data_IF_555828863585
#
_entry.id   IF_555828863585
#
_cell.length_a   1.000
_cell.length_b   1.000
_cell.length_c   1.000
_cell.angle_alpha   90.00
_cell.angle_beta   90.00
_cell.angle_gamma   90.00
#
_symmetry.space_group_name_H-M   'P 1'
#
loop_
_entity.id
_entity.type
_entity.pdbx_description
1 polymer ?
#
# COMPACT_ATOMS: atom_id res chain seq x y z
N UNK A 1 -6.36 3.92 -27.37
CA UNK A 1 -6.59 2.77 -25.66
C UNK A 1 -6.73 4.04 -24.76
N UNK A 2 -7.47 4.33 -23.70
CA UNK A 2 -7.60 4.46 -22.28
C UNK A 2 -7.38 3.08 -21.84
N UNK A 3 -5.89 4.18 -21.12
CA UNK A 3 -4.99 2.77 -20.10
C UNK A 3 -5.98 3.47 -18.78
N UNK A 4 -6.77 2.39 -18.40
CA UNK A 4 -7.41 2.19 -17.58
C UNK A 4 -6.30 2.29 -16.24
N UNK A 5 -5.85 3.43 -15.29
CA UNK A 5 -5.16 2.93 -14.23
C UNK A 5 -5.45 2.55 -13.57
N UNK A 6 -4.71 1.26 -13.24
CA UNK A 6 -5.06 0.31 -11.95
C UNK A 6 -4.76 0.40 -10.88
N UNK A 7 -4.50 1.95 -10.76
CA UNK A 7 -3.75 2.04 -9.19
C UNK A 7 -5.04 3.49 -8.89
N UNK A 8 -5.65 3.71 -7.98
CA UNK A 8 -6.27 4.62 -7.34
C UNK A 8 -6.06 5.36 -5.72
N UNK A 9 -6.25 6.58 -5.44
CA UNK A 9 -5.50 7.08 -4.48
C UNK A 9 -7.61 7.99 -3.79
N UNK A 10 -7.56 8.27 -2.46
CA UNK A 10 -8.85 8.61 -2.12
C UNK A 10 -8.37 10.35 -2.52
N UNK A 11 -8.99 11.32 -2.88
CA UNK A 11 -8.51 12.74 -2.91
C UNK A 11 -8.16 13.42 -1.36
N UNK A 12 -8.73 12.82 -0.45
CA UNK A 12 -8.25 13.29 0.91
C UNK A 12 -7.03 12.80 1.43
N UNK A 13 -6.60 11.86 0.68
CA UNK A 13 -4.97 10.99 1.21
C UNK A 13 -5.58 10.47 2.29
N UNK A 14 -4.80 9.19 2.26
CA UNK A 14 -4.71 7.71 3.43
C UNK A 14 -5.40 6.53 2.88
N UNK A 15 -6.01 6.46 1.82
CA UNK A 15 -6.73 5.01 1.32
C UNK A 15 -6.39 5.06 -0.37
N UNK A 16 -6.09 4.04 -0.52
CA UNK A 16 -5.54 3.57 -2.03
C UNK A 16 -5.87 2.04 -2.47
N UNK A 17 -5.77 2.25 -3.89
CA UNK A 17 -6.36 0.62 -4.68
C UNK A 17 -5.81 0.60 -5.25
N UNK A 18 -5.59 -1.10 -5.91
CA UNK A 18 -4.99 -1.57 -6.98
C UNK A 18 -5.65 -2.34 -7.08
N UNK A 19 -6.58 -1.96 -8.71
CA UNK A 19 -7.54 -2.95 -9.27
C UNK A 19 -6.77 -4.23 -9.92
N UNK A 20 -7.07 -5.88 -9.45
CA UNK A 20 -6.50 -7.06 -9.79
C UNK A 20 -7.41 -7.90 -10.32
N UNK A 21 -7.74 -7.99 -11.77
CA UNK A 21 -8.62 -8.60 -12.41
C UNK A 21 -9.92 -8.35 -11.50
N UNK A 22 -10.73 -9.26 -10.90
CA UNK A 22 -12.03 -9.01 -10.02
C UNK A 22 -11.69 -8.31 -8.57
N UNK A 23 -10.27 -8.30 -8.16
CA UNK A 23 -10.00 -7.74 -6.99
C UNK A 23 -9.87 -6.63 -7.09
N UNK A 24 -10.07 -5.78 -5.84
CA UNK A 24 -9.30 -4.55 -5.54
C UNK A 24 -8.96 -4.86 -4.06
N UNK A 25 -6.94 -4.57 -4.20
CA UNK A 25 -6.29 -4.36 -3.08
C UNK A 25 -7.01 -3.21 -2.44
N UNK A 26 -6.95 -2.71 -1.44
CA UNK A 26 -6.96 -1.63 -0.21
C UNK A 26 -5.78 -1.35 0.82
N UNK A 27 -5.18 0.21 0.62
CA UNK A 27 -4.59 -0.08 1.77
C UNK A 27 -4.66 1.06 2.37
N UNK A 28 -5.56 1.24 3.66
CA UNK A 28 -5.62 2.31 4.67
C UNK A 28 -4.44 2.85 5.17
N UNK A 29 -4.02 3.84 5.72
CA UNK A 29 -2.91 4.38 6.25
C UNK A 29 -3.69 5.50 7.62
N UNK A 30 -4.51 5.55 7.86
CA UNK A 30 -4.83 5.81 9.28
C UNK A 30 -4.58 5.25 10.19
N UNK A 31 -4.20 6.17 11.77
CA UNK A 31 -3.15 6.03 12.37
C UNK A 31 -4.32 5.05 13.47
N UNK A 32 -5.44 5.29 13.24
CA UNK A 32 -6.27 4.66 14.32
C UNK A 32 -6.58 3.60 13.61
N UNK A 33 -6.71 3.20 12.70
CA UNK A 33 -6.87 1.39 12.15
C UNK A 33 -6.04 1.48 10.39
N UNK A 34 -4.75 1.04 10.55
CA UNK A 34 -3.87 1.02 9.27
C UNK A 34 -4.26 -0.30 8.83
N UNK A 35 -4.96 -1.04 7.35
CA UNK A 35 -5.09 -1.98 7.17
C UNK A 35 -4.57 -1.76 5.71
N UNK A 36 -4.33 -3.27 5.09
CA UNK A 36 -4.24 -4.16 3.94
C UNK A 36 -5.15 -5.01 3.92
N UNK A 37 -6.32 -4.81 2.75
CA UNK A 37 -7.30 -5.73 2.83
C UNK A 37 -7.08 -6.49 1.13
N UNK A 38 -8.14 -7.20 0.71
CA UNK A 38 -8.02 -7.78 -0.30
C UNK A 38 -9.61 -7.54 -0.57
N UNK A 39 -10.43 -7.24 -1.31
CA UNK A 39 -12.20 -7.29 -1.44
C UNK A 39 -12.71 -7.42 -3.27
N UNK A 40 -13.54 -7.93 -3.10
CA UNK A 40 -14.11 -8.12 -4.37
C UNK A 40 -14.02 -6.59 -5.19
N UNK A 41 -13.75 -6.44 -6.54
CA UNK A 41 -14.11 -5.14 -6.91
C UNK A 41 -15.69 -5.19 -7.70
N UNK A 42 -16.40 -3.81 -6.85
CA UNK A 42 -17.09 -3.26 -7.62
C UNK A 42 -17.16 -2.13 -8.34
N UNK A 43 -17.74 -1.90 -9.19
CA UNK A 43 -17.52 -0.25 -9.54
C UNK A 43 -18.01 0.67 -9.04
N UNK A 44 -19.40 0.26 -8.34
CA UNK A 44 -19.73 1.71 -7.34
C UNK A 44 -18.58 2.14 -5.96
N UNK A 45 -17.84 1.28 -5.67
CA UNK A 45 -16.57 1.74 -4.68
C UNK A 45 -15.78 2.91 -5.58
N UNK A 46 -15.08 2.33 -6.88
CA UNK A 46 -14.43 3.60 -6.90
C UNK A 46 -15.01 4.98 -6.98
N UNK A 47 -16.27 5.10 -7.32
CA UNK A 47 -17.35 6.07 -7.50
C UNK A 47 -17.42 6.96 -6.88
N UNK A 48 -17.89 6.61 -5.95
CA UNK A 48 -18.32 6.55 -4.19
C UNK A 48 -17.02 7.01 -3.23
N UNK A 49 -15.87 6.69 -3.58
CA UNK A 49 -14.89 7.47 -2.80
C UNK A 49 -14.02 8.18 -3.02
N UNK A 50 -14.70 9.07 -4.50
CA UNK A 50 -14.39 10.23 -5.40
C UNK A 50 -12.22 9.96 -5.15
N UNK A 51 -11.97 8.95 -5.90
CA UNK A 51 -11.03 8.44 -6.26
C UNK A 51 -9.88 8.77 -7.54
N UNK A 52 -8.65 9.05 -6.99
CA UNK A 52 -7.99 9.54 -8.50
C UNK A 52 -6.97 8.82 -8.71
N UNK A 53 -6.86 8.44 -10.25
CA UNK A 53 -5.66 7.68 -10.37
C UNK A 53 -4.56 8.24 -9.70
N UNK A 54 -3.80 7.47 -9.70
CA UNK A 54 -2.56 7.35 -8.73
C UNK A 54 -1.32 6.58 -9.54
N UNK A 55 0.29 6.63 -9.24
CA UNK A 55 0.70 5.96 -9.60
C UNK A 55 1.47 4.73 -9.03
N UNK A 56 2.03 3.82 -9.96
CA UNK A 56 2.49 2.48 -9.11
C UNK A 56 3.16 3.11 -7.62
N UNK A 57 4.25 3.98 -8.01
CA UNK A 57 5.39 3.95 -7.05
C UNK A 57 4.25 4.98 -5.73
N UNK A 58 3.43 5.67 -5.73
CA UNK A 58 2.81 6.55 -5.10
C UNK A 58 1.76 4.87 -4.11
N UNK A 59 1.70 4.04 -4.84
CA UNK A 59 0.51 2.85 -4.27
C UNK A 59 1.52 1.60 -3.33
N UNK A 60 2.82 1.80 -4.01
CA UNK A 60 4.10 0.94 -3.74
C UNK A 60 4.59 1.29 -1.81
N UNK A 61 4.78 2.94 -2.03
CA UNK A 61 5.13 3.79 -0.59
C UNK A 61 4.05 3.79 0.30
N UNK A 62 2.90 3.94 -0.03
CA UNK A 62 1.53 3.96 0.62
C UNK A 62 2.01 2.08 1.17
N UNK A 63 1.87 1.15 0.65
CA UNK A 63 1.97 -0.49 0.93
C UNK A 63 3.23 -0.29 1.91
N UNK A 64 4.32 -0.22 1.39
CA UNK A 64 5.20 -0.04 2.76
C UNK A 64 5.22 0.48 4.27
N UNK A 65 4.55 1.42 4.10
CA UNK A 65 4.00 2.35 5.56
C UNK A 65 2.54 1.65 6.06
N UNK A 66 1.97 0.76 5.00
CA UNK A 66 1.24 0.28 6.24
C UNK A 66 1.72 -0.81 6.89
N UNK A 67 2.89 -1.46 5.95
CA UNK A 67 2.81 -2.35 6.51
C UNK A 67 3.92 -2.23 8.03
N UNK A 68 4.54 -1.34 7.71
CA UNK A 68 5.10 -0.66 9.10
C UNK A 68 4.34 -0.25 10.21
N UNK A 69 3.33 0.44 9.83
CA UNK A 69 2.69 0.74 11.09
C UNK A 69 1.55 -0.59 11.36
N UNK A 70 1.32 -1.53 10.53
CA UNK A 70 1.36 -2.96 11.29
C UNK A 70 1.95 -3.61 12.19
N UNK A 71 3.29 -3.52 12.24
CA UNK A 71 4.24 -4.29 12.52
C UNK A 71 4.18 -5.49 12.26
N UNK A 72 3.85 -5.90 10.56
CA UNK A 72 4.12 -7.18 9.80
C UNK A 72 5.52 -7.06 9.79
N UNK A 73 6.23 -8.22 10.02
CA UNK A 73 7.35 -8.28 9.60
C UNK A 73 7.27 -8.95 8.48
N UNK A 74 8.00 -7.95 7.20
CA UNK A 74 8.42 -8.78 5.90
C UNK A 74 9.13 -9.79 6.10
N UNK A 75 8.65 -11.06 5.94
CA UNK A 75 9.05 -12.35 5.50
C UNK A 75 9.70 -11.87 4.14
N UNK A 76 11.01 -11.51 4.33
CA UNK A 76 11.71 -11.72 2.90
C UNK A 76 12.54 -10.44 2.93
N UNK A 77 12.96 -9.44 4.06
CA UNK A 77 13.74 -8.86 3.95
C UNK A 77 15.00 -9.23 5.28
N UNK A 78 15.72 -10.13 5.12
CA UNK A 78 16.93 -10.89 6.32
C UNK A 78 17.32 -9.25 6.75
N UNK A 79 16.83 -8.87 7.95
CA UNK A 79 17.64 -7.80 8.42
C UNK A 79 19.17 -8.21 8.50
N UNK A 80 20.42 -7.79 7.93
CA UNK A 80 21.51 -7.78 7.98
C UNK A 80 22.10 -7.09 9.06
N UNK A 81 22.60 -7.92 10.12
CA UNK A 81 23.20 -6.69 11.39
C UNK A 81 24.18 -6.62 10.72
N UNK A 82 23.66 -5.15 10.48
CA UNK A 82 25.60 -4.21 10.03
C UNK A 82 26.48 -4.24 11.22
N UNK A 83 27.37 -4.62 10.14
CA UNK A 83 28.58 -4.80 10.66
C UNK A 83 28.82 -3.97 11.91
N UNK A 84 29.36 -4.59 13.08
CA UNK A 84 29.77 -3.76 14.24
C UNK A 84 31.72 -4.07 14.25
N UNK A 85 32.10 -3.21 13.37
CA UNK A 85 33.79 -3.40 13.92
C UNK A 85 33.62 -2.69 14.90
N UNK A 86 33.86 -3.59 16.01
CA UNK A 86 34.25 -3.61 17.21
C UNK A 86 36.35 -3.87 17.02
N UNK A 87 37.14 -2.71 17.00
CA UNK A 87 38.31 -2.53 16.97
C UNK A 87 39.00 -3.19 18.42
N UNK A 88 39.93 -3.76 18.53
CA UNK A 88 40.64 -4.04 19.72
C UNK A 88 41.58 -5.43 19.39
N UNK A 89 43.05 -4.74 19.67
CA UNK A 89 44.33 -5.61 19.98
C UNK A 89 45.16 -6.27 18.84
#
# INVERSE_FOLDING_TARGET
MNEQSNFFKTSGGGQFFQKIGDNLKVICLYDFNPCIERMKFTPDILQSLKCVPCTEDEFSDAEQRAIFLLGIAVSGVQAMPSSRMANAA
#
